data_IF_841349085042
#
_entry.id   IF_841349085042
#
_cell.length_a   1.000
_cell.length_b   1.000
_cell.length_c   1.000
_cell.angle_alpha   90.00
_cell.angle_beta   90.00
_cell.angle_gamma   90.00
#
_symmetry.space_group_name_H-M   'P 1'
#
loop_
_entity.id
_entity.type
_entity.pdbx_description
1 polymer ?
#
# COMPACT_ATOMS: atom_id res chain seq x y z
N UNK A 1 -8.58 -8.68 6.12
CA UNK A 1 -7.44 -9.17 5.50
C UNK A 1 -8.03 -10.49 3.95
N UNK A 2 -7.05 -10.13 2.88
CA UNK A 2 -6.71 -10.82 1.72
C UNK A 2 -5.73 -11.91 1.97
N UNK A 3 -5.85 -13.26 2.02
CA UNK A 3 -4.63 -14.24 2.61
C UNK A 3 -4.97 -15.43 1.21
N UNK A 4 -4.09 -15.89 1.37
CA UNK A 4 -3.21 -16.95 0.05
C UNK A 4 -2.46 -17.89 0.83
N UNK A 5 -0.98 -17.86 0.30
CA UNK A 5 -0.56 -18.71 0.78
C UNK A 5 0.11 -18.85 2.19
N UNK A 6 -0.24 -19.81 2.98
CA UNK A 6 -0.54 -20.79 4.36
C UNK A 6 -1.60 -20.16 4.86
N UNK A 7 -2.78 -19.15 3.86
CA UNK A 7 -3.69 -19.19 4.80
C UNK A 7 -4.35 -19.03 6.57
N UNK A 8 -4.44 -20.30 6.32
CA UNK A 8 -4.61 -21.23 7.75
C UNK A 8 -3.74 -20.67 8.94
N UNK A 9 -2.59 -20.95 8.43
CA UNK A 9 -1.57 -20.82 9.43
C UNK A 9 -1.34 -18.96 10.01
N UNK A 10 -2.01 -18.28 9.18
CA UNK A 10 -1.67 -16.95 9.15
C UNK A 10 -3.18 -16.59 9.92
N UNK A 11 -4.51 -17.32 9.75
CA UNK A 11 -5.57 -16.92 10.44
C UNK A 11 -5.53 -17.20 11.99
N UNK A 12 -4.35 -18.78 11.95
CA UNK A 12 -4.90 -18.85 13.91
C UNK A 12 -3.43 -18.19 14.44
N UNK A 13 -2.59 -17.35 13.70
CA UNK A 13 -1.97 -16.78 14.02
C UNK A 13 -2.65 -15.51 14.68
N UNK A 14 -2.90 -14.99 13.96
CA UNK A 14 -4.06 -13.56 13.87
C UNK A 14 -4.98 -13.48 15.05
N UNK A 15 -5.78 -14.98 14.58
CA UNK A 15 -6.97 -14.85 16.40
C UNK A 15 -6.33 -15.10 17.34
N UNK A 16 -5.19 -16.01 17.52
CA UNK A 16 -4.27 -16.06 18.52
C UNK A 16 -3.40 -14.84 19.52
N UNK A 17 -3.28 -13.50 18.82
CA UNK A 17 -2.94 -12.65 19.25
C UNK A 17 -3.87 -11.83 20.37
N UNK A 18 -5.67 -12.16 20.14
CA UNK A 18 -6.02 -11.77 21.34
C UNK A 18 -6.68 -10.21 20.91
N UNK A 19 -6.60 -9.52 19.90
CA UNK A 19 -6.69 -8.29 19.55
C UNK A 19 -8.34 -8.19 19.32
N UNK A 20 -8.66 -7.21 19.73
CA UNK A 20 -10.18 -6.40 20.06
C UNK A 20 -10.76 -6.41 18.48
N UNK A 21 -9.65 -5.71 17.74
CA UNK A 21 -9.90 -5.33 16.60
C UNK A 21 -11.05 -6.55 15.74
N UNK A 22 -12.58 -7.05 15.24
CA UNK A 22 -12.85 -7.61 14.31
C UNK A 22 -11.99 -8.11 12.92
N UNK A 23 -11.63 -9.05 12.59
CA UNK A 23 -10.79 -9.29 11.55
C UNK A 23 -11.74 -10.39 10.44
N UNK A 24 -11.79 -10.55 9.47
CA UNK A 24 -12.56 -10.48 8.39
C UNK A 24 -11.29 -11.33 7.65
N UNK A 25 -11.53 -12.46 7.12
CA UNK A 25 -10.92 -12.85 5.78
C UNK A 25 -11.26 -13.40 4.80
N UNK A 26 -10.71 -13.38 3.71
CA UNK A 26 -11.29 -13.43 2.03
C UNK A 26 -9.93 -14.33 1.25
N UNK A 27 -10.44 -15.47 1.39
CA UNK A 27 -9.11 -16.38 1.02
C UNK A 27 -8.93 -16.21 -0.29
N UNK A 28 -8.05 -15.93 -1.51
CA UNK A 28 -7.38 -15.71 -2.49
C UNK A 28 -7.34 -17.70 -2.89
N UNK A 29 -7.66 -18.42 -3.28
CA UNK A 29 -7.37 -19.94 -4.03
C UNK A 29 -6.19 -20.03 -4.75
N UNK A 30 -6.09 -18.62 -5.67
CA UNK A 30 -5.83 -18.57 -6.97
C UNK A 30 -4.53 -17.85 -6.86
N UNK A 31 -3.92 -17.54 -5.98
CA UNK A 31 -3.04 -16.59 -5.23
C UNK A 31 -1.56 -17.18 -6.15
N UNK A 32 -0.92 -18.47 -6.23
CA UNK A 32 -0.13 -18.44 -7.14
C UNK A 32 -0.27 -18.81 -8.38
N UNK A 33 -0.89 -17.84 -9.35
CA UNK A 33 -1.57 -17.25 -10.81
C UNK A 33 -1.98 -16.35 -10.78
N UNK A 34 -2.35 -15.63 -9.46
CA UNK A 34 -2.97 -14.16 -9.92
C UNK A 34 -1.71 -12.92 -9.34
N UNK A 35 -1.69 -11.64 -9.82
CA UNK A 35 -1.10 -10.45 -8.62
C UNK A 35 -2.02 -9.84 -7.71
N UNK A 36 -1.90 -8.90 -6.87
CA UNK A 36 -2.20 -8.06 -5.75
C UNK A 36 -3.59 -7.37 -6.66
N UNK A 37 -3.62 -7.18 -7.90
CA UNK A 37 -5.07 -6.56 -8.91
C UNK A 37 -6.44 -7.48 -8.33
N UNK A 38 -5.55 -8.77 -8.24
CA UNK A 38 -7.19 -9.55 -8.25
C UNK A 38 -7.36 -9.96 -6.64
N UNK A 39 -6.38 -9.63 -5.51
CA UNK A 39 -6.87 -9.54 -4.36
C UNK A 39 -7.62 -8.73 -4.18
N UNK A 40 -6.93 -7.59 -4.36
CA UNK A 40 -7.78 -6.37 -4.23
C UNK A 40 -9.24 -6.10 -4.89
N UNK A 41 -9.32 -6.84 -5.39
CA UNK A 41 -10.77 -7.06 -6.38
C UNK A 41 -12.05 -7.92 -5.33
N UNK A 42 -11.33 -9.07 -5.14
CA UNK A 42 -12.09 -9.78 -4.42
C UNK A 42 -12.61 -8.44 -2.98
N UNK A 43 -11.69 -7.62 -2.54
CA UNK A 43 -11.82 -6.88 -1.35
C UNK A 43 -13.15 -5.75 -1.77
N UNK A 44 -13.40 -5.02 -2.86
CA UNK A 44 -13.60 -4.15 -3.69
C UNK A 44 -15.09 -3.82 -3.20
N UNK A 45 -15.91 -4.63 -2.30
CA UNK A 45 -17.37 -4.47 -1.58
C UNK A 45 -17.08 -3.80 -0.39
N UNK A 46 -15.45 -3.96 -0.48
CA UNK A 46 -15.51 -2.68 1.48
C UNK A 46 -14.74 -1.49 0.81
N UNK A 47 -14.37 -1.57 0.24
CA UNK A 47 -13.75 -0.32 -0.38
C UNK A 47 -14.95 0.73 -0.71
N UNK A 48 -15.83 0.19 -1.66
CA UNK A 48 -17.17 1.21 -1.55
C UNK A 48 -17.64 1.07 -0.40
N UNK A 49 -17.85 0.76 0.22
CA UNK A 49 -18.76 0.62 1.58
C UNK A 49 -18.45 1.90 2.70
N UNK A 50 -16.71 1.95 2.72
CA UNK A 50 -16.52 2.62 3.98
C UNK A 50 -15.05 3.22 3.31
N UNK A 51 -14.73 4.19 4.09
CA UNK A 51 -13.31 4.69 3.92
C UNK A 51 -12.34 3.63 4.60
N UNK A 52 -10.92 3.45 3.86
CA UNK A 52 -10.23 2.57 3.77
C UNK A 52 -9.27 2.53 4.21
N UNK A 53 -8.76 2.31 4.92
CA UNK A 53 -6.84 2.18 4.99
C UNK A 53 -6.63 0.72 4.33
N UNK A 54 -6.00 1.17 2.97
CA UNK A 54 -5.25 -0.68 2.19
C UNK A 54 -3.57 -0.46 2.72
N UNK A 55 -3.31 -1.49 3.13
CA UNK A 55 -1.75 -1.58 3.10
C UNK A 55 -1.52 -2.94 2.96
N UNK A 56 -0.29 -3.30 2.14
CA UNK A 56 0.44 -4.31 1.96
C UNK A 56 0.90 -5.29 3.11
N UNK A 57 0.87 -6.21 3.12
CA UNK A 57 0.77 -7.24 4.13
C UNK A 57 2.64 -7.77 4.51
N UNK A 58 3.81 -6.95 3.80
CA UNK A 58 5.09 -7.01 3.86
C UNK A 58 5.62 -6.01 4.32
N UNK A 59 4.96 -4.81 5.05
CA UNK A 59 5.39 -3.59 5.30
C UNK A 59 5.47 -4.33 6.72
N UNK A 60 6.93 -3.26 7.33
CA UNK A 60 7.19 -2.59 9.09
C UNK A 60 6.84 -1.29 8.75
N UNK A 61 6.19 -0.49 9.55
CA UNK A 61 6.08 0.86 10.10
C UNK A 61 6.06 1.46 11.52
N UNK A 62 6.75 3.02 11.77
CA UNK A 62 5.70 3.27 13.13
C UNK A 62 4.34 3.41 12.91
N UNK A 63 3.80 3.44 14.10
CA UNK A 63 2.19 3.65 14.23
C UNK A 63 2.27 5.29 13.70
N UNK A 64 2.93 6.07 14.13
CA UNK A 64 2.78 7.62 13.28
C UNK A 64 2.96 7.56 11.99
N UNK A 65 2.66 6.47 10.88
CA UNK A 65 2.33 6.42 9.62
C UNK A 65 1.22 6.66 9.55
N UNK A 66 0.21 5.95 10.38
CA UNK A 66 -1.01 5.87 10.30
C UNK A 66 -1.80 7.18 10.40
N UNK A 67 -1.58 7.58 11.83
CA UNK A 67 -1.60 8.94 12.09
C UNK A 67 -1.30 10.26 11.29
N UNK A 68 -0.72 10.26 10.27
CA UNK A 68 -0.49 11.05 9.46
C UNK A 68 -1.67 11.02 8.40
N UNK A 69 -1.73 9.35 8.39
CA UNK A 69 -3.50 9.63 7.15
C UNK A 69 -4.63 10.10 8.27
N UNK A 70 -4.63 9.57 8.95
CA UNK A 70 -6.00 9.83 9.82
C UNK A 70 -5.83 11.26 10.22
N UNK A 71 -5.02 12.05 10.72
CA UNK A 71 -5.05 13.57 10.83
C UNK A 71 -4.73 14.44 9.50
N UNK A 72 -4.74 13.72 8.61
CA UNK A 72 -4.94 14.49 7.29
C UNK A 72 -6.46 15.03 6.66
N UNK A 73 -6.89 15.81 6.36
CA UNK A 73 -8.06 16.19 6.10
C UNK A 73 -8.83 15.90 4.84
N UNK A 74 -7.27 15.81 3.59
CA UNK A 74 -7.58 15.19 2.32
C UNK A 74 -8.04 13.67 2.61
N UNK A 75 -9.00 13.63 1.38
CA UNK A 75 -10.22 12.19 1.33
C UNK A 75 -9.19 10.50 0.91
N UNK A 76 -8.62 11.04 -0.21
CA UNK A 76 -7.65 10.27 -0.81
C UNK A 76 -6.28 10.64 -1.08
N UNK A 77 -5.17 9.69 0.09
CA UNK A 77 -3.85 9.92 0.08
C UNK A 77 -2.98 8.24 -0.45
N UNK A 78 -1.93 8.69 -0.68
CA UNK A 78 -0.85 7.61 -0.48
C UNK A 78 0.10 8.22 0.09
N UNK A 79 0.84 7.32 1.05
CA UNK A 79 1.81 7.59 1.96
C UNK A 79 3.30 7.65 0.71
N UNK A 80 4.08 9.00 1.08
CA UNK A 80 5.41 8.37 0.09
C UNK A 80 6.72 9.05 0.89
N UNK A 81 7.65 8.15 0.65
CA UNK A 81 8.80 8.41 0.91
C UNK A 81 9.89 9.25 -0.17
N UNK A 82 11.06 10.02 0.27
CA UNK A 82 12.09 10.52 -1.05
C UNK A 82 12.80 9.61 -0.85
N UNK A 83 13.04 9.14 -2.43
CA UNK A 83 13.79 7.60 -3.15
C UNK A 83 15.24 8.12 -2.46
N UNK A 84 15.43 6.65 -2.22
CA UNK A 84 17.11 6.63 -1.85
C UNK A 84 17.34 5.12 -2.80
N UNK A 85 18.44 5.16 -2.74
CA UNK A 85 19.31 4.13 -3.36
C UNK A 85 18.78 2.64 -3.72
N UNK A 86 17.94 2.28 -2.13
CA UNK A 86 18.16 0.83 -2.07
C UNK A 86 16.76 0.24 -2.08
N UNK A 87 16.09 1.35 -2.39
CA UNK A 87 14.69 0.97 -2.67
C UNK A 87 14.26 0.94 -3.78
N UNK A 88 13.21 -0.25 -4.18
CA UNK A 88 13.09 -0.73 -5.50
C UNK A 88 11.39 -0.25 -5.62
N UNK A 89 10.64 -0.93 -7.15
CA UNK A 89 9.06 -0.62 -6.59
C UNK A 89 8.97 0.92 -7.41
N UNK A 90 7.94 0.78 -7.52
CA UNK A 90 7.04 1.87 -8.19
C UNK A 90 7.63 3.24 -7.12
N UNK A 91 7.65 4.37 -7.89
CA UNK A 91 7.61 5.66 -7.79
C UNK A 91 7.14 6.58 -8.05
N UNK A 92 6.35 7.62 -7.29
CA UNK A 92 5.86 8.60 -7.63
C UNK A 92 6.89 10.29 -8.02
N UNK A 93 6.07 10.96 -8.68
CA UNK A 93 6.42 12.75 -9.17
C UNK A 93 5.67 12.97 -8.45
N UNK A 94 5.68 14.44 -7.55
CA UNK A 94 5.08 15.03 -6.84
C UNK A 94 5.30 16.20 -6.73
N UNK A 95 4.30 17.23 -7.11
CA UNK A 95 4.59 18.62 -6.99
C UNK A 95 4.52 19.29 -5.94
N UNK A 96 4.89 20.66 -5.87
CA UNK A 96 4.24 21.75 -4.63
C UNK A 96 3.38 21.58 -3.56
N UNK A 97 2.29 20.78 -4.12
CA UNK A 97 0.82 20.60 -3.66
C UNK A 97 0.21 19.48 -3.64
N UNK A 98 1.41 18.64 -3.43
CA UNK A 98 1.59 17.03 -3.50
C UNK A 98 0.66 16.36 -4.23
N UNK A 99 0.73 17.35 -5.52
CA UNK A 99 -0.06 16.25 -6.73
C UNK A 99 0.42 15.21 -7.53
N UNK A 100 -0.36 14.18 -7.45
CA UNK A 100 0.84 13.10 -8.23
C UNK A 100 0.66 13.13 -9.61
N UNK A 101 2.08 13.64 -10.12
CA UNK A 101 1.88 14.29 -11.66
C UNK A 101 2.67 12.96 -12.52
N UNK A 102 3.06 11.97 -12.10
CA UNK A 102 3.45 10.43 -12.60
C UNK A 102 3.87 9.50 -11.20
N UNK A 103 3.19 8.48 -11.73
CA UNK A 103 3.42 7.28 -11.88
C UNK A 103 4.36 6.35 -12.57
N UNK A 104 5.63 6.23 -12.46
CA UNK A 104 6.60 5.26 -12.77
C UNK A 104 7.09 4.06 -12.05
N UNK A 105 6.89 2.67 -12.81
CA UNK A 105 7.07 1.70 -12.42
C UNK A 105 8.75 1.39 -12.49
N UNK A 106 8.98 0.49 -10.87
CA UNK A 106 10.64 0.89 -10.99
C UNK A 106 11.28 -0.04 -12.01
N UNK A 107 11.19 -0.48 -13.13
CA UNK A 107 12.05 -0.74 -14.13
C UNK A 107 12.16 0.45 -15.10
N UNK A 108 11.58 1.62 -14.98
CA UNK A 108 11.28 2.61 -15.87
C UNK A 108 12.13 3.78 -14.89
N UNK A 109 12.55 3.91 -13.78
CA UNK A 109 13.51 4.59 -13.28
C UNK A 109 14.74 5.33 -13.92
N UNK A 110 15.04 6.49 -14.26
CA UNK A 110 16.11 7.01 -14.13
C UNK A 110 16.82 7.89 -13.14
N UNK A 111 17.98 6.81 -12.47
CA UNK A 111 18.52 7.41 -11.68
C UNK A 111 19.27 8.80 -11.68
N UNK A 112 19.41 9.38 -13.02
CA UNK A 112 20.18 10.76 -13.37
C UNK A 112 18.79 11.29 -12.99
N UNK A 113 17.66 11.12 -12.36
CA UNK A 113 16.44 11.96 -12.20
C UNK A 113 15.99 11.22 -10.66
N UNK A 114 16.91 10.67 -9.69
CA UNK A 114 16.46 10.12 -8.24
C UNK A 114 15.95 11.24 -7.65
N UNK A 115 16.20 12.19 -7.78
CA UNK A 115 15.70 13.90 -6.71
C UNK A 115 14.43 14.07 -6.71
N UNK A 116 13.69 13.80 -8.15
CA UNK A 116 12.42 13.91 -8.45
C UNK A 116 11.11 13.02 -8.06
N UNK A 117 12.05 11.87 -7.31
CA UNK A 117 11.49 10.85 -7.27
C UNK A 117 10.94 10.26 -5.93
N UNK A 118 9.91 10.04 -5.74
CA UNK A 118 9.47 9.89 -3.66
C UNK A 118 8.81 7.86 -4.25
N UNK A 119 9.38 7.06 -3.23
CA UNK A 119 9.23 5.61 -3.39
C UNK A 119 7.59 5.85 -2.54
N UNK A 120 6.35 4.55 -3.43
CA UNK A 120 5.32 4.47 -2.70
C UNK A 120 5.82 3.41 -1.37
N UNK A 121 4.81 3.88 -0.09
CA UNK A 121 5.00 3.08 0.60
C UNK A 121 3.99 2.54 0.90
N UNK A 122 3.34 2.18 0.28
CA UNK A 122 2.32 1.18 0.17
C UNK A 122 1.00 0.77 1.18
N UNK A 123 1.24 2.09 1.46
CA UNK A 123 0.18 2.66 2.48
C UNK A 123 -1.28 3.58 2.05
N UNK A 124 -2.10 3.36 1.68
CA UNK A 124 -3.13 4.15 0.93
C UNK A 124 -4.75 4.45 2.19
N UNK A 125 -4.86 5.73 2.10
CA UNK A 125 -6.44 6.29 2.50
C UNK A 125 -7.35 6.53 1.37
N UNK A 126 -8.07 5.68 0.85
CA UNK A 126 -9.11 5.51 0.06
C UNK A 126 -10.43 5.84 0.39
N UNK A 127 -11.07 6.99 0.10
CA UNK A 127 -12.32 7.38 0.62
C UNK A 127 -13.87 6.55 -0.23
N UNK A 128 -14.51 5.97 0.55
CA UNK A 128 -15.58 5.54 -0.52
C UNK A 128 -16.10 5.82 -1.12
N UNK A 129 -16.03 7.16 -1.74
CA UNK A 129 -16.97 7.88 -3.15
C UNK A 129 -15.76 7.99 -3.86
N UNK A 130 -14.24 7.71 -3.93
CA UNK A 130 -13.19 7.86 -4.58
C UNK A 130 -13.10 6.45 -5.03
N UNK A 131 -13.59 5.54 -4.19
CA UNK A 131 -13.52 3.99 -4.56
C UNK A 131 -14.65 3.81 -5.13
N UNK A 132 -15.63 4.00 -4.93
CA UNK A 132 -17.15 3.81 -5.42
C UNK A 132 -17.34 4.09 -7.30
N UNK A 133 -17.09 5.54 -7.13
CA UNK A 133 -17.27 6.61 -8.48
C UNK A 133 -15.92 6.29 -9.29
N UNK A 134 -14.94 6.27 -8.92
CA UNK A 134 -13.47 6.13 -10.08
C UNK A 134 -12.66 4.83 -9.69
N UNK A 135 -12.40 4.52 -8.66
CA UNK A 135 -11.14 3.73 -8.45
C UNK A 135 -11.66 1.92 -9.40
N UNK A 136 -12.68 1.68 -8.00
CA UNK A 136 -13.73 0.43 -8.45
C UNK A 136 -13.92 0.43 -10.13
N UNK A 137 -14.58 0.75 -10.08
CA UNK A 137 -15.00 0.50 -11.50
C UNK A 137 -13.82 0.54 -12.45
N UNK A 138 -12.64 1.33 -12.36
CA UNK A 138 -11.37 1.36 -13.46
C UNK A 138 -10.60 -0.08 -13.21
N UNK A 139 -10.67 -0.46 -11.77
CA UNK A 139 -10.28 -1.77 -11.49
C UNK A 139 -10.48 -2.75 -12.20
N UNK A 140 -12.57 -3.10 -12.06
CA UNK A 140 -13.18 -3.75 -12.66
C UNK A 140 -12.15 -4.05 -14.55
N UNK A 141 -12.63 -2.79 -14.99
CA UNK A 141 -12.67 -2.54 -16.42
C UNK A 141 -10.83 -3.09 -16.58
N UNK A 142 -9.60 -2.84 -15.72
CA UNK A 142 -8.84 -3.32 -16.21
C UNK A 142 -8.64 -4.55 -16.13
N UNK A 143 -9.34 -5.22 -15.04
CA UNK A 143 -8.93 -6.39 -14.47
C UNK A 143 -9.74 -7.73 -15.89
N UNK A 144 -10.71 -6.68 -16.12
CA UNK A 144 -11.20 -7.90 -16.95
C UNK A 144 -10.68 -7.56 -18.78
N UNK A 145 -9.81 -7.05 -18.52
CA UNK A 145 -9.64 -6.56 -20.16
C UNK A 145 -8.00 -7.36 -20.31
N UNK A 146 -7.19 -7.03 -19.38
CA UNK A 146 -5.76 -7.50 -18.80
C UNK A 146 -5.74 -8.62 -18.24
N UNK A 147 -6.33 -9.53 -17.45
CA UNK A 147 -6.46 -10.14 -16.41
C UNK A 147 -6.09 -10.01 -15.13
N UNK A 148 -5.80 -10.71 -14.40
CA UNK A 148 -6.01 -10.63 -13.33
C UNK A 148 -4.30 -10.97 -12.06
N UNK A 149 -3.36 -11.01 -13.40
CA UNK A 149 -1.78 -10.89 -12.75
C UNK A 149 -1.35 -9.78 -13.18
N UNK A 150 -1.55 -8.70 -12.61
CA UNK A 150 -0.97 -7.47 -12.62
C UNK A 150 -1.48 -6.32 -11.36
N UNK A 151 -0.35 -5.73 -11.14
CA UNK A 151 -0.49 -4.47 -10.45
C UNK A 151 -1.82 -3.66 -9.86
N UNK A 152 -1.90 -3.73 -8.68
CA UNK A 152 -3.39 -2.52 -9.19
C UNK A 152 -2.90 -1.20 -8.97
N UNK A 153 -1.56 -0.52 -8.76
CA UNK A 153 -1.34 0.13 -9.21
C UNK A 153 -1.13 1.02 -10.40
N UNK A 154 -1.32 0.20 -11.30
CA UNK A 154 -1.23 0.33 -12.52
C UNK A 154 -2.98 1.22 -12.81
N UNK A 155 -3.55 0.26 -12.24
CA UNK A 155 -4.99 1.28 -12.01
C UNK A 155 -4.42 2.55 -11.77
N UNK A 156 -4.49 2.95 -10.77
CA UNK A 156 -3.62 4.86 -9.94
C UNK A 156 -2.99 5.14 -11.45
N UNK A 157 -2.24 4.70 -11.65
CA UNK A 157 -1.62 4.95 -13.07
C UNK A 157 -2.38 5.05 -14.49
N UNK A 158 -3.38 4.80 -14.33
CA UNK A 158 -4.82 4.87 -15.45
C UNK A 158 -5.58 5.92 -15.22
N UNK A 159 -6.21 6.34 -13.88
CA UNK A 159 -7.20 7.02 -13.52
C UNK A 159 -6.54 8.18 -13.57
N UNK A 160 -4.85 8.56 -12.94
CA UNK A 160 -4.12 10.16 -13.43
C UNK A 160 -4.05 10.21 -14.63
N UNK A 161 -3.51 9.46 -15.58
CA UNK A 161 -3.64 9.69 -17.05
C UNK A 161 -4.90 10.41 -17.73
N UNK A 162 -6.25 9.96 -16.99
CA UNK A 162 -7.69 10.65 -17.71
C UNK A 162 -7.63 11.48 -16.69
N UNK A 163 -7.23 12.36 -15.99
CA UNK A 163 -7.45 13.61 -14.98
C UNK A 163 -8.26 13.08 -14.35
N UNK A 164 -8.75 11.95 -13.76
CA UNK A 164 -9.21 11.41 -12.92
C UNK A 164 -8.96 11.52 -11.63
N UNK A 165 -7.84 11.94 -11.11
CA UNK A 165 -7.10 11.46 -10.13
C UNK A 165 -7.27 13.23 -9.09
N UNK A 166 -7.97 12.30 -7.81
CA UNK A 166 -7.96 13.01 -6.98
C UNK A 166 -7.32 13.14 -5.58
N UNK A 167 -6.64 11.51 -5.69
CA UNK A 167 -5.60 11.26 -4.91
C UNK A 167 -4.19 11.91 -4.66
N UNK A 168 -4.32 12.31 -3.24
CA UNK A 168 -2.25 13.48 -2.97
C UNK A 168 -1.64 12.35 -2.29
N UNK A 169 -0.33 12.89 -2.54
CA UNK A 169 0.36 12.33 -1.69
C UNK A 169 0.82 12.50 -0.73
N UNK A 170 0.98 11.96 0.48
CA UNK A 170 1.41 12.45 1.81
C UNK A 170 2.55 12.09 2.00
N UNK A 171 3.96 13.05 2.26
CA UNK A 171 5.11 12.55 2.20
C UNK A 171 5.46 12.61 4.29
N UNK A 172 6.32 11.25 4.01
CA UNK A 172 7.14 11.45 5.43
C UNK A 172 7.65 12.39 5.98
N UNK A 173 7.86 12.60 7.14
CA UNK A 173 8.53 13.67 7.78
C UNK A 173 9.90 13.06 8.67
N UNK A 174 9.83 11.84 8.11
CA UNK A 174 11.26 10.80 8.97
C UNK A 174 10.60 10.00 9.45
N UNK A 175 9.54 9.63 9.44
CA UNK A 175 9.32 8.28 10.61
C UNK A 175 9.78 7.03 9.46
N UNK A 176 9.93 5.84 10.31
CA UNK A 176 9.93 4.53 9.86
C UNK A 176 9.22 3.66 9.45
N UNK A 177 10.15 2.90 8.43
CA UNK A 177 9.42 1.95 7.49
C UNK A 177 10.23 1.11 6.69
N UNK A 178 9.82 -0.19 6.68
CA UNK A 178 10.72 -0.95 5.04
C UNK A 178 9.50 -2.10 4.83
N UNK A 179 10.23 -2.55 4.06
CA UNK A 179 9.85 -3.15 3.63
C UNK A 179 10.00 -4.78 3.20
N UNK A 180 9.33 -5.65 3.40
CA UNK A 180 10.14 -6.96 3.60
C UNK A 180 10.02 -7.88 2.70
N UNK A 181 10.67 -8.46 1.43
CA UNK A 181 10.98 -8.98 0.33
C UNK A 181 11.00 -10.40 0.33
N UNK A 182 12.79 -10.22 0.98
CA UNK A 182 13.49 -11.00 1.42
C UNK A 182 14.21 -11.60 2.94
N UNK A 183 14.63 -12.36 3.44
CA UNK A 183 15.23 -12.34 4.58
C UNK A 183 16.51 -11.77 4.97
N UNK A 184 17.16 -11.05 4.20
CA UNK A 184 18.34 -9.51 4.14
C UNK A 184 17.33 -8.50 4.43
N UNK A 185 15.73 -7.89 3.99
CA UNK A 185 15.33 -7.17 4.59
C UNK A 185 14.65 -7.44 5.88
N UNK A 186 14.41 -8.49 6.21
CA UNK A 186 14.07 -9.00 7.61
C UNK A 186 15.11 -8.64 8.48
N UNK A 187 16.59 -9.18 8.30
CA UNK A 187 17.67 -8.90 9.70
C UNK A 187 17.51 -7.17 9.27
N UNK A 188 17.64 -6.53 8.46
CA UNK A 188 17.43 -4.74 8.01
C UNK A 188 16.83 -4.75 8.98
N UNK A 189 15.29 -4.96 8.65
CA UNK A 189 13.68 -4.38 9.46
C UNK A 189 14.16 -4.40 10.94
N UNK A 190 14.38 -5.91 11.68
CA UNK A 190 15.29 -6.25 12.68
C UNK A 190 15.71 -5.32 13.45
N UNK A 191 17.24 -5.20 12.84
CA UNK A 191 17.90 -3.84 13.23
C UNK A 191 17.54 -2.13 13.43
N UNK A 192 16.50 -1.85 12.20
CA UNK A 192 15.82 -1.00 12.17
C UNK A 192 14.74 -0.38 13.03
N UNK A 193 14.01 -1.78 14.04
CA UNK A 193 13.06 -1.42 14.94
C UNK A 193 13.25 -1.91 16.26
N UNK A 194 14.74 -2.34 16.47
CA UNK A 194 15.42 -3.37 17.51
C UNK A 194 14.76 -2.18 18.88
N UNK A 195 14.81 -1.01 18.62
CA UNK A 195 14.84 -0.07 19.43
C UNK A 195 13.47 -0.05 19.98
N UNK A 196 12.46 -0.22 19.80
CA UNK A 196 10.93 -0.30 20.03
C UNK A 196 10.98 -1.31 20.44
N UNK A 197 11.35 -2.52 19.96
CA UNK A 197 11.07 -3.98 21.09
C UNK A 197 11.63 -4.08 22.79
N UNK A 198 12.04 -3.10 22.85
CA UNK A 198 12.85 -2.79 24.05
C UNK A 198 12.33 -2.26 25.60
N UNK A 199 10.72 -1.85 24.35
CA UNK A 199 10.31 -0.75 25.93
C UNK A 199 9.20 -1.11 25.50
N UNK A 200 8.12 -2.48 24.92
CA UNK A 200 6.73 -3.06 24.94
C UNK A 200 6.76 -4.05 25.73
N UNK A 201 8.00 -4.91 26.22
CA UNK A 201 7.99 -6.17 26.79
C UNK A 201 8.59 -6.01 28.28
N UNK A 202 8.57 -4.68 28.44
CA UNK A 202 8.86 -4.07 30.14
C UNK A 202 7.65 -3.53 30.72
N UNK A 203 6.90 -4.09 30.45
CA UNK A 203 5.00 -4.15 31.47
C UNK A 203 4.38 -5.41 31.72
#
# INVERSE_FOLDING_TARGET
MVVGYQCENLMQFVDGLGIDTPVEYIINEVYDRTNNIYSLSMAKDWLVKEDTLLLESDLIFEEALIDLLLEDSRETLTLVDKFENWMDGTCLVVDEDDQIVDFIPGKLLEYSQKERYYKTVNIYKLSADFSRNVYVPFLEAYARVMGNNEYYETVIKLILMLDKNTMRAKRLEGQRWYEIDDIQDLDIAEVLFAADAGEQYKK
#
